data_IF_849535896659
#
_entry.id   IF_849535896659
#
_cell.length_a   1.000
_cell.length_b   1.000
_cell.length_c   1.000
_cell.angle_alpha   90.00
_cell.angle_beta   90.00
_cell.angle_gamma   90.00
#
_symmetry.space_group_name_H-M   'P 1'
#
loop_
_entity.id
_entity.type
_entity.pdbx_description
1 polymer ?
#
# COMPACT_ATOMS: atom_id res chain seq x y z
N UNK A 1 -0.08 -15.21 -16.93
CA UNK A 1 1.03 -15.61 -16.20
C UNK A 1 -0.03 -16.26 -15.25
N UNK A 2 0.65 -16.49 -14.18
CA UNK A 2 -0.21 -17.37 -12.80
C UNK A 2 -0.73 -16.36 -11.90
N UNK A 3 -0.36 -15.33 -11.58
CA UNK A 3 -0.68 -13.84 -11.00
C UNK A 3 -1.86 -12.89 -11.99
N UNK A 4 -2.08 -13.42 -12.97
CA UNK A 4 -2.92 -12.53 -14.06
C UNK A 4 -4.12 -13.27 -13.74
N UNK A 5 -4.13 -15.02 -14.21
CA UNK A 5 -5.70 -15.45 -13.67
C UNK A 5 -5.76 -15.39 -12.75
N UNK A 6 -4.92 -15.58 -11.35
CA UNK A 6 -5.68 -15.46 -9.90
C UNK A 6 -6.05 -13.82 -10.07
N UNK A 7 -5.82 -12.80 -10.54
CA UNK A 7 -6.34 -11.20 -10.22
C UNK A 7 -7.42 -11.31 -11.41
N UNK A 8 -7.57 -12.22 -12.46
CA UNK A 8 -9.07 -11.98 -13.56
C UNK A 8 -8.41 -10.76 -14.20
N UNK A 9 -6.71 -10.80 -14.78
CA UNK A 9 -6.95 -9.52 -15.93
C UNK A 9 -5.77 -10.21 -16.69
N UNK A 10 -4.78 -9.65 -18.11
CA UNK A 10 -4.06 -9.97 -19.02
C UNK A 10 -2.84 -9.76 -18.50
N UNK A 11 -1.88 -10.62 -18.51
CA UNK A 11 -0.19 -10.44 -18.76
C UNK A 11 0.05 -8.85 -18.78
N UNK A 12 -0.34 -8.39 -20.08
CA UNK A 12 -0.23 -7.32 -20.44
C UNK A 12 -0.76 -5.94 -19.36
N UNK A 13 -1.41 -6.62 -17.77
CA UNK A 13 -2.31 -5.29 -17.28
C UNK A 13 -1.25 -5.36 -15.82
N UNK A 14 0.20 -6.28 -15.65
CA UNK A 14 0.80 -6.35 -14.77
C UNK A 14 2.52 -6.38 -14.91
N UNK A 15 3.43 -5.62 -14.00
CA UNK A 15 4.36 -5.68 -14.10
C UNK A 15 5.14 -6.26 -12.65
N UNK A 16 6.33 -7.01 -13.08
CA UNK A 16 7.21 -7.08 -11.32
C UNK A 16 8.58 -5.92 -11.23
N UNK A 17 8.70 -6.15 -9.76
CA UNK A 17 9.58 -4.95 -9.87
C UNK A 17 10.31 -5.87 -8.24
N UNK A 18 11.43 -5.38 -8.26
CA UNK A 18 12.56 -5.80 -6.84
C UNK A 18 11.68 -5.13 -5.53
N UNK A 19 10.65 -5.79 -5.85
CA UNK A 19 9.61 -4.98 -4.40
C UNK A 19 8.77 -3.97 -4.58
N UNK A 20 7.79 -3.30 -3.96
CA UNK A 20 6.88 -2.57 -4.25
C UNK A 20 7.91 -1.38 -4.17
N UNK A 21 8.52 -1.30 -3.33
CA UNK A 21 9.04 0.00 -3.02
C UNK A 21 10.49 0.65 -4.27
N UNK A 22 10.70 -0.33 -5.21
CA UNK A 22 10.87 -0.33 -6.74
C UNK A 22 9.60 0.83 -7.87
N UNK A 23 8.58 0.00 -7.51
CA UNK A 23 7.19 0.66 -7.93
C UNK A 23 7.52 1.88 -7.75
N UNK A 24 7.25 2.37 -5.75
CA UNK A 24 6.96 3.68 -5.38
C UNK A 24 7.56 5.08 -5.87
N UNK A 25 9.14 4.21 -5.90
CA UNK A 25 10.38 5.30 -6.38
C UNK A 25 9.71 5.50 -8.05
N UNK A 26 9.98 4.18 -9.00
CA UNK A 26 9.53 4.85 -10.05
C UNK A 26 8.30 6.01 -10.60
N UNK A 27 7.57 5.77 -9.75
CA UNK A 27 6.79 6.95 -9.51
C UNK A 27 6.95 8.07 -8.93
N UNK A 28 7.70 8.19 -8.29
CA UNK A 28 8.04 9.01 -7.70
C UNK A 28 9.20 9.90 -8.66
N UNK A 29 10.06 9.14 -9.55
CA UNK A 29 11.00 9.38 -10.34
C UNK A 29 10.04 10.25 -11.88
N UNK A 30 9.06 9.53 -12.39
CA UNK A 30 8.62 9.88 -13.06
C UNK A 30 7.39 11.27 -12.56
N UNK A 31 7.11 11.88 -11.66
CA UNK A 31 6.34 12.66 -11.55
C UNK A 31 7.39 13.89 -11.14
N UNK A 32 8.64 13.83 -10.92
CA UNK A 32 9.82 14.18 -10.69
C UNK A 32 10.50 15.09 -12.63
N UNK A 33 10.39 13.93 -13.14
CA UNK A 33 10.59 13.70 -14.60
C UNK A 33 9.33 15.13 -15.25
N UNK A 34 8.24 14.17 -15.81
CA UNK A 34 7.29 15.23 -16.26
C UNK A 34 6.57 16.36 -15.56
N UNK A 35 7.17 16.53 -14.08
CA UNK A 35 6.54 17.32 -13.36
C UNK A 35 4.87 17.46 -12.64
N UNK A 36 4.94 18.07 -11.68
CA UNK A 36 3.62 18.49 -11.13
C UNK A 36 3.52 18.01 -9.23
N UNK A 37 2.51 17.76 -8.91
CA UNK A 37 2.39 17.87 -7.04
C UNK A 37 2.10 16.13 -7.38
N UNK A 38 2.17 15.45 -5.70
CA UNK A 38 1.61 14.70 -5.35
C UNK A 38 0.41 15.44 -3.70
N UNK A 39 -0.42 14.58 -4.42
CA UNK A 39 -1.11 14.55 -3.09
C UNK A 39 -1.60 12.97 -2.30
N UNK A 40 -1.14 13.50 -1.01
CA UNK A 40 -1.71 11.80 -0.22
C UNK A 40 -1.71 12.29 1.12
N UNK A 41 -2.17 11.28 1.65
CA UNK A 41 -2.54 11.98 3.09
C UNK A 41 -1.59 11.45 4.18
N UNK A 42 -1.41 12.33 5.53
CA UNK A 42 -0.58 11.88 6.63
C UNK A 42 -1.15 11.79 8.16
N UNK A 43 -0.64 10.74 8.94
CA UNK A 43 0.51 9.83 8.55
C UNK A 43 -0.02 8.58 7.66
N UNK A 44 0.95 8.66 6.73
CA UNK A 44 0.81 7.26 5.37
C UNK A 44 2.27 6.69 5.17
N UNK A 45 2.34 5.85 4.59
CA UNK A 45 4.07 5.28 3.92
C UNK A 45 4.60 5.68 2.84
N UNK A 46 5.89 6.65 3.45
CA UNK A 46 6.60 7.79 3.38
C UNK A 46 7.23 8.06 1.72
N UNK A 47 7.68 5.96 1.16
CA UNK A 47 9.00 6.11 0.82
C UNK A 47 8.58 6.68 -0.60
N UNK A 48 7.45 6.72 -1.26
CA UNK A 48 7.22 7.73 -2.50
C UNK A 48 7.93 9.24 -2.31
N UNK A 49 6.95 9.84 -1.28
CA UNK A 49 6.78 10.89 -0.92
C UNK A 49 8.27 11.46 -1.01
N UNK A 50 9.15 10.90 -0.05
CA UNK A 50 10.40 11.21 0.67
C UNK A 50 10.95 11.18 -0.85
N UNK A 51 10.97 10.16 -1.78
CA UNK A 51 12.00 10.32 -3.22
C UNK A 51 11.58 11.15 -4.19
N UNK A 52 10.28 11.46 -4.40
CA UNK A 52 10.15 12.54 -5.04
C UNK A 52 10.42 13.66 -4.40
N UNK A 53 10.35 14.40 -3.37
CA UNK A 53 10.43 15.63 -2.50
C UNK A 53 12.50 15.99 -2.29
N UNK A 54 13.08 14.97 -2.69
CA UNK A 54 14.38 15.03 -2.67
C UNK A 54 14.96 14.98 -4.06
N UNK A 55 14.01 15.57 -5.19
CA UNK A 55 13.80 15.56 -6.52
C UNK A 55 13.46 16.75 -6.68
N UNK A 56 12.60 17.67 -5.80
CA UNK A 56 12.26 18.83 -6.42
C UNK A 56 10.57 18.92 -6.42
N UNK A 57 9.72 18.00 -6.29
CA UNK A 57 8.20 17.40 -6.65
C UNK A 57 7.48 18.30 -4.96
N UNK A 58 6.76 18.65 -5.45
CA UNK A 58 5.89 19.47 -3.79
C UNK A 58 4.68 18.15 -3.64
N UNK A 59 5.07 18.39 -2.04
CA UNK A 59 3.48 17.05 -1.83
C UNK A 59 2.86 18.26 -1.08
N UNK A 60 1.93 17.80 -1.49
CA UNK A 60 0.51 18.52 -0.10
C UNK A 60 0.01 16.84 0.18
N UNK A 61 0.00 16.96 1.84
CA UNK A 61 -0.58 16.41 2.82
C UNK A 61 -1.85 16.54 3.35
N UNK A 62 -2.50 15.60 3.42
CA UNK A 62 -3.86 15.81 3.84
C UNK A 62 -4.30 14.75 5.42
N UNK A 63 -4.56 15.71 6.29
CA UNK A 63 -4.63 14.56 7.87
C UNK A 63 -5.47 14.11 7.40
N UNK A 64 -5.65 12.22 8.14
CA UNK A 64 -6.84 11.48 8.06
C UNK A 64 -7.52 12.06 8.85
N UNK A 65 -8.84 11.07 9.06
CA UNK A 65 -10.00 11.61 9.89
C UNK A 65 -9.91 11.59 11.49
N UNK A 66 -11.05 11.86 12.32
CA UNK A 66 -10.67 11.66 13.59
C UNK A 66 -11.10 10.29 14.04
N UNK A 67 -11.26 9.14 13.06
CA UNK A 67 -11.35 7.98 12.92
C UNK A 67 -10.03 7.14 12.27
N UNK A 68 -9.19 8.22 12.41
CA UNK A 68 -7.87 7.45 11.96
C UNK A 68 -7.73 6.80 10.03
N UNK A 69 -8.58 7.12 9.31
CA UNK A 69 -8.65 6.92 8.38
C UNK A 69 -8.57 7.60 6.94
N UNK A 70 -7.94 7.68 5.98
CA UNK A 70 -7.59 8.56 4.81
C UNK A 70 -9.23 9.23 4.46
N UNK A 71 -9.15 10.43 4.89
CA UNK A 71 -10.28 11.49 4.30
C UNK A 71 -10.43 11.97 3.30
N UNK A 72 -11.24 11.33 2.14
CA UNK A 72 -11.34 10.74 0.83
C UNK A 72 -11.87 12.26 0.18
N UNK A 73 -12.49 12.95 1.46
CA UNK A 73 -13.30 14.29 0.94
C UNK A 73 -12.42 15.52 1.08
N UNK A 74 -11.76 15.36 2.59
CA UNK A 74 -10.44 16.67 2.32
C UNK A 74 -9.56 16.64 1.64
N UNK A 75 -9.15 15.20 1.07
CA UNK A 75 -8.46 14.90 -0.14
C UNK A 75 -8.79 15.27 -1.80
N UNK A 76 -10.16 14.86 -1.84
CA UNK A 76 -10.81 16.22 -2.72
C UNK A 76 -10.86 17.80 -2.80
N UNK A 77 -10.97 17.92 -1.69
CA UNK A 77 -11.12 19.06 -1.81
C UNK A 77 -9.84 20.18 -2.03
N UNK A 78 -8.94 19.18 -1.40
CA UNK A 78 -7.23 19.48 -1.38
C UNK A 78 -6.57 19.59 -2.90
N UNK A 79 -7.25 19.10 -4.04
CA UNK A 79 -7.08 19.04 -4.94
C UNK A 79 -6.69 20.12 -6.15
N UNK A 80 -5.86 20.14 -6.93
CA UNK A 80 -4.88 21.21 -7.25
C UNK A 80 -4.59 20.74 -8.49
N UNK A 81 -4.77 21.75 -10.08
CA UNK A 81 -4.58 21.04 -11.26
C UNK A 81 -2.94 21.07 -11.53
N UNK A 82 -2.22 21.22 -11.01
CA UNK A 82 -1.00 20.68 -10.61
C UNK A 82 -0.66 19.30 -9.96
N UNK A 83 -1.82 18.72 -9.49
CA UNK A 83 -1.78 17.41 -8.96
C UNK A 83 -1.87 16.76 -10.20
N UNK A 84 0.25 15.81 -10.38
CA UNK A 84 -0.08 14.44 -10.98
C UNK A 84 -0.09 13.39 -10.92
N UNK A 85 -0.21 12.85 -9.22
CA UNK A 85 -0.25 11.74 -8.84
C UNK A 85 -1.01 11.74 -7.36
N UNK A 86 -1.93 11.63 -7.09
CA UNK A 86 -3.05 10.76 -5.86
C UNK A 86 -2.09 9.68 -5.46
N UNK A 87 -1.96 9.79 -3.94
CA UNK A 87 -0.86 8.10 -3.41
C UNK A 87 -1.45 7.98 -2.65
N UNK A 88 -1.97 6.59 -2.34
CA UNK A 88 -2.89 6.05 -1.75
C UNK A 88 -2.62 4.99 -0.85
N UNK A 89 -2.37 4.60 0.20
CA UNK A 89 -2.30 3.14 1.08
C UNK A 89 -3.64 2.58 1.70
N UNK A 90 -3.66 1.37 1.28
CA UNK A 90 -5.38 0.42 2.08
C UNK A 90 -4.67 -0.90 2.07
N UNK A 91 -4.69 -1.38 2.90
CA UNK A 91 -4.79 -0.90 4.36
C UNK A 91 -3.43 0.15 4.22
N UNK A 92 -3.66 1.25 4.89
CA UNK A 92 -2.71 2.54 5.78
C UNK A 92 -1.49 1.93 6.51
N UNK A 93 -0.23 2.22 6.62
CA UNK A 93 0.56 2.61 7.63
C UNK A 93 1.30 4.12 7.85
N UNK A 94 1.67 3.95 9.11
CA UNK A 94 1.32 3.40 10.30
C UNK A 94 0.05 2.85 10.79
N UNK A 95 -1.27 3.49 10.49
CA UNK A 95 -2.39 3.73 10.68
C UNK A 95 -2.70 2.48 10.38
N UNK A 96 -3.03 1.16 10.88
CA UNK A 96 -3.81 0.07 9.73
C UNK A 96 -5.11 -0.29 9.74
N UNK A 97 -5.61 1.14 9.04
CA UNK A 97 -7.09 1.22 8.79
C UNK A 97 -7.21 1.03 7.14
N UNK A 98 -8.66 0.83 6.94
CA UNK A 98 -8.93 0.92 5.46
C UNK A 98 -10.12 1.18 4.87
N UNK A 99 -10.21 2.49 4.18
CA UNK A 99 -10.99 3.62 3.12
C UNK A 99 -11.97 2.33 2.78
N UNK A 100 -13.12 2.77 3.20
CA UNK A 100 -14.59 1.94 2.65
C UNK A 100 -14.75 1.65 1.15
N UNK A 101 -14.52 0.61 0.38
CA UNK A 101 -14.94 0.21 -1.04
C UNK A 101 -15.69 1.16 -1.84
N UNK A 102 -17.01 1.29 -1.49
CA UNK A 102 -17.34 1.98 -2.29
C UNK A 102 -16.92 3.98 -2.36
N UNK A 103 -16.44 4.03 -0.97
CA UNK A 103 -16.15 5.45 -1.43
C UNK A 103 -15.00 5.62 -1.76
N UNK A 104 -13.67 4.65 -1.44
CA UNK A 104 -12.63 4.75 -2.27
C UNK A 104 -12.91 4.16 -3.60
N UNK A 105 -13.56 3.49 -4.22
CA UNK A 105 -13.90 3.45 -6.13
C UNK A 105 -14.24 4.52 -6.39
N UNK A 106 -15.53 5.25 -5.66
CA UNK A 106 -15.93 6.40 -6.13
C UNK A 106 -14.79 7.51 -6.51
N UNK A 107 -13.96 7.56 -5.41
CA UNK A 107 -12.91 8.45 -5.84
C UNK A 107 -12.18 8.36 -6.74
N UNK A 108 -11.69 6.86 -6.88
CA UNK A 108 -10.78 6.58 -7.56
C UNK A 108 -11.67 7.06 -9.29
N UNK A 109 -12.44 6.70 -9.22
CA UNK A 109 -12.91 6.76 -10.64
C UNK A 109 -13.42 8.06 -11.18
N UNK A 110 -13.53 8.88 -10.12
CA UNK A 110 -13.73 10.55 -10.43
C UNK A 110 -12.40 11.02 -10.52
N UNK A 111 -11.12 10.89 -10.11
CA UNK A 111 -9.71 11.41 -10.06
C UNK A 111 -9.55 11.18 -10.97
N UNK A 112 -9.30 10.05 -11.25
CA UNK A 112 -8.29 9.29 -12.21
C UNK A 112 -8.70 9.96 -13.88
N UNK A 113 -10.09 10.70 -13.70
CA UNK A 113 -10.26 11.45 -15.27
C UNK A 113 -8.97 12.58 -14.96
N UNK A 114 -8.38 13.13 -14.02
CA UNK A 114 -7.32 14.41 -13.55
C UNK A 114 -5.93 13.89 -13.57
N UNK A 115 -5.97 12.90 -12.97
CA UNK A 115 -4.72 12.44 -12.54
C UNK A 115 -4.10 10.82 -12.23
N UNK A 116 -2.92 10.49 -12.13
CA UNK A 116 -2.92 8.95 -11.83
C UNK A 116 -3.11 8.92 -10.50
N UNK A 117 -4.05 7.70 -9.99
CA UNK A 117 -4.65 7.52 -8.66
C UNK A 117 -3.40 5.93 -8.17
N UNK A 118 -2.41 6.28 -7.27
CA UNK A 118 -1.77 5.56 -6.96
C UNK A 118 -2.44 4.43 -5.94
N UNK A 119 -2.70 3.27 -5.91
CA UNK A 119 -2.95 2.50 -4.20
C UNK A 119 -1.72 1.34 -4.00
N UNK A 120 -1.37 1.69 -2.58
CA UNK A 120 -0.90 0.56 -2.24
C UNK A 120 -1.38 -0.47 -1.34
N UNK A 121 -1.99 -1.66 -1.94
CA UNK A 121 -2.17 -2.38 -1.35
C UNK A 121 -1.16 -3.92 -0.77
N UNK A 122 0.08 -3.22 -0.38
CA UNK A 122 0.86 -4.19 0.27
C UNK A 122 0.32 -5.05 1.58
N UNK A 123 -0.53 -5.10 2.10
CA UNK A 123 -1.09 -5.62 3.38
C UNK A 123 -2.72 -6.04 3.02
N UNK A 124 -3.10 -6.21 1.67
CA UNK A 124 -4.45 -6.59 1.33
C UNK A 124 -4.39 -7.97 1.65
N UNK A 125 -3.32 -8.92 1.55
CA UNK A 125 -3.78 -10.17 2.16
C UNK A 125 -4.21 -10.59 3.18
N UNK A 126 -3.94 -9.25 3.82
CA UNK A 126 -4.18 -9.46 5.86
C UNK A 126 -5.34 -9.42 5.65
N UNK A 127 -6.64 -8.24 5.69
CA UNK A 127 -7.63 -7.93 5.51
C UNK A 127 -8.62 -9.09 5.07
N UNK A 128 -9.48 -8.93 6.51
CA UNK A 128 -10.55 -9.33 6.90
C UNK A 128 -11.74 -8.77 7.46
N UNK A 129 -12.39 -8.10 6.38
CA UNK A 129 -12.97 -6.34 6.55
C UNK A 129 -14.36 -6.11 5.56
N UNK A 130 -15.49 -6.42 5.65
CA UNK A 130 -16.39 -6.14 5.23
C UNK A 130 -16.41 -5.02 3.87
N UNK A 131 -16.04 -3.46 4.42
CA UNK A 131 -15.75 -2.99 3.95
C UNK A 131 -14.57 -2.44 2.94
N UNK A 132 -14.00 -3.29 2.77
CA UNK A 132 -12.32 -3.42 1.80
C UNK A 132 -12.74 -4.02 1.17
N UNK A 133 -12.40 -3.70 -0.40
CA UNK A 133 -11.89 -4.18 -1.53
C UNK A 133 -10.74 -3.97 -2.27
N UNK A 134 -9.92 -4.76 -3.08
CA UNK A 134 -8.97 -4.15 -4.05
C UNK A 134 -9.77 -3.87 -5.44
N UNK A 135 -8.40 -2.39 -5.31
CA UNK A 135 -8.94 -2.04 -6.38
C UNK A 135 -8.12 -2.37 -7.93
N UNK A 136 -7.60 -3.80 -7.80
CA UNK A 136 -6.83 -4.20 -8.54
C UNK A 136 -8.21 -4.59 -10.11
N UNK A 137 -9.45 -5.00 -9.97
CA UNK A 137 -10.20 -4.98 -11.34
C UNK A 137 -10.70 -3.34 -11.57
N UNK A 138 -10.38 -2.41 -11.00
CA UNK A 138 -10.73 -1.48 -11.26
C UNK A 138 -9.64 -0.65 -12.12
N UNK A 139 -8.31 -0.75 -11.32
CA UNK A 139 -7.40 -0.74 -12.49
C UNK A 139 -6.72 -0.89 -13.73
N UNK A 140 -6.99 -2.47 -13.80
CA UNK A 140 -7.33 -2.67 -15.46
C UNK A 140 -7.95 -2.18 -16.29
N UNK A 141 -9.29 -2.10 -15.75
CA UNK A 141 -10.53 -1.46 -16.68
C UNK A 141 -10.32 -0.16 -17.01
N UNK A 142 -9.86 1.04 -16.47
CA UNK A 142 -9.72 2.25 -16.37
C UNK A 142 -8.75 2.75 -16.81
N UNK A 143 -8.45 3.68 -17.02
CA UNK A 143 -7.04 4.34 -17.41
C UNK A 143 -6.59 5.10 -16.04
N UNK A 144 -5.31 5.78 -15.91
CA UNK A 144 -5.27 6.52 -14.26
C UNK A 144 -5.29 5.99 -12.88
N UNK A 145 -5.57 4.55 -13.07
CA UNK A 145 -5.61 3.96 -11.95
C UNK A 145 -4.29 3.21 -11.93
N UNK A 146 -3.87 2.54 -10.39
CA UNK A 146 -2.69 1.68 -10.99
C UNK A 146 -2.71 1.26 -9.24
N UNK A 147 -2.70 -0.04 -8.95
CA UNK A 147 -2.58 -0.83 -7.49
C UNK A 147 -0.45 -1.31 -7.56
N UNK A 148 -0.16 -1.20 -6.74
CA UNK A 148 0.71 -2.16 -6.36
C UNK A 148 0.47 -3.04 -4.71
N UNK A 149 0.97 -4.22 -5.42
CA UNK A 149 1.56 -4.94 -4.10
C UNK A 149 2.55 -5.47 -4.09
N UNK A 150 2.69 -6.84 -2.85
CA UNK A 150 4.07 -7.27 -2.55
C UNK A 150 4.01 -8.41 -1.97
N UNK A 151 5.02 -9.28 -2.84
CA UNK A 151 5.49 -10.35 -1.64
C UNK A 151 6.12 -10.58 -0.52
N UNK A 152 6.78 -9.15 -0.09
CA UNK A 152 7.29 -9.19 1.00
C UNK A 152 6.62 -9.64 2.47
N UNK A 153 5.22 -9.96 2.47
CA UNK A 153 4.60 -9.72 3.61
C UNK A 153 4.13 -11.25 3.89
N UNK A 154 2.84 -11.78 3.29
CA UNK A 154 2.00 -13.00 3.54
C UNK A 154 2.92 -13.80 3.09
N UNK A 155 3.34 -13.68 2.20
CA UNK A 155 4.22 -14.46 0.90
C UNK A 155 5.56 -14.78 1.74
N UNK A 156 5.97 -14.06 2.93
CA UNK A 156 7.35 -14.36 3.41
C UNK A 156 8.47 -13.95 2.32
N UNK A 157 8.55 -12.98 1.19
CA UNK A 157 9.60 -12.85 0.48
C UNK A 157 10.15 -11.46 0.64
N UNK A 158 9.96 -10.93 1.57
CA UNK A 158 10.56 -9.74 2.22
C UNK A 158 12.43 -9.55 1.93
N UNK A 159 13.08 -10.82 1.84
CA UNK A 159 14.49 -10.90 0.94
C UNK A 159 14.83 -10.87 -0.23
N UNK A 160 13.55 -11.91 -0.62
CA UNK A 160 13.36 -12.37 -2.20
C UNK A 160 13.26 -11.03 -3.24
N UNK A 161 12.84 -10.39 -2.75
CA UNK A 161 12.32 -9.09 -4.02
C UNK A 161 11.47 -8.78 -4.40
N UNK A 162 10.04 -9.20 -4.45
CA UNK A 162 9.41 -9.31 -5.34
C UNK A 162 8.17 -7.94 -5.17
N UNK A 163 8.04 -7.04 -6.08
CA UNK A 163 6.45 -6.37 -6.10
C UNK A 163 5.96 -6.18 -7.51
N UNK A 164 4.49 -6.25 -7.47
CA UNK A 164 3.35 -6.54 -8.62
C UNK A 164 3.06 -4.67 -8.47
N UNK A 165 2.73 -4.49 -9.97
CA UNK A 165 1.78 -3.48 -10.37
C UNK A 165 0.78 -4.05 -10.98
N UNK A 166 -0.50 -3.56 -10.91
CA UNK A 166 -1.50 -3.48 -11.95
C UNK A 166 -1.74 -2.31 -11.98
N UNK A 167 -2.09 -2.27 -13.59
CA UNK A 167 -2.66 -1.00 -14.66
C UNK A 167 -3.19 -1.52 -16.12
N UNK A 168 -3.79 -0.27 -16.77
CA UNK A 168 -3.49 -0.39 -18.03
C UNK A 168 -2.61 -0.80 -18.64
N UNK A 169 -2.64 -1.45 -19.87
CA UNK A 169 -1.23 -1.27 -20.41
C UNK A 169 -0.46 -0.03 -20.84
N UNK A 170 -1.33 0.60 -20.97
CA UNK A 170 -0.36 2.01 -21.25
C UNK A 170 0.87 2.41 -19.78
N UNK A 171 0.25 2.47 -18.88
CA UNK A 171 0.48 2.41 -17.44
C UNK A 171 1.70 1.09 -17.07
N UNK A 172 1.72 0.49 -17.33
CA UNK A 172 2.55 -1.05 -17.06
C UNK A 172 3.55 -0.38 -18.04
N UNK A 173 3.23 -0.17 -19.86
CA UNK A 173 4.70 0.28 -20.47
C UNK A 173 5.34 1.17 -19.65
N UNK A 174 4.52 2.52 -19.70
CA UNK A 174 4.91 3.56 -19.19
C UNK A 174 5.69 3.34 -17.76
N UNK A 175 5.26 2.35 -16.95
CA UNK A 175 5.92 2.47 -15.62
C UNK A 175 7.37 1.13 -15.78
N UNK A 176 7.52 0.28 -16.79
CA UNK A 176 8.77 -0.37 -17.16
C UNK A 176 9.74 0.42 -18.06
N UNK A 177 9.66 1.59 -18.69
CA UNK A 177 10.57 2.37 -19.02
C UNK A 177 11.34 2.93 -18.38
N UNK A 178 10.32 3.51 -17.26
CA UNK A 178 11.37 4.55 -16.03
C UNK A 178 11.93 3.24 -14.79
N UNK A 179 11.58 2.04 -14.58
CA UNK A 179 12.02 1.22 -13.84
C UNK A 179 13.87 0.89 -14.13
N UNK A 180 14.62 0.89 -13.56
CA UNK A 180 16.13 0.42 -13.64
C UNK A 180 16.50 -0.54 -12.75
N UNK A 181 15.43 -1.36 -11.94
CA UNK A 181 16.10 -2.40 -11.66
C UNK A 181 15.78 -4.26 -12.72
N UNK A 182 16.04 -5.05 -12.74
CA UNK A 182 15.66 -6.46 -13.13
C UNK A 182 15.10 -7.26 -12.06
N UNK A 183 14.28 -7.87 -12.58
CA UNK A 183 13.29 -8.60 -11.93
C UNK A 183 13.68 -10.12 -11.94
N UNK A 184 14.08 -10.64 -10.22
CA UNK A 184 14.84 -12.39 -9.85
C UNK A 184 13.28 -12.82 -10.80
N UNK A 185 14.03 -13.63 -11.22
CA UNK A 185 13.03 -14.79 -12.22
C UNK A 185 12.92 -15.93 -11.36
N UNK A 186 13.78 -16.24 -10.44
CA UNK A 186 13.71 -16.62 -8.88
C UNK A 186 12.24 -16.52 -7.94
N UNK A 187 12.61 -15.13 -7.87
CA UNK A 187 11.32 -14.75 -7.04
C UNK A 187 10.33 -14.77 -7.70
N UNK A 188 9.75 -14.49 -9.13
CA UNK A 188 8.67 -14.70 -10.01
C UNK A 188 7.67 -16.44 -9.90
N UNK A 189 9.37 -16.72 -10.24
CA UNK A 189 8.65 -18.52 -9.85
C UNK A 189 8.28 -19.37 -8.22
N UNK A 190 8.68 -18.09 -7.34
CA UNK A 190 8.67 -18.97 -6.04
C UNK A 190 7.32 -18.00 -5.86
N UNK A 191 6.82 -16.56 -5.78
CA UNK A 191 5.98 -15.91 -5.84
C UNK A 191 4.66 -16.83 -6.77
N UNK A 192 4.76 -17.28 -7.72
CA UNK A 192 3.59 -17.74 -8.68
C UNK A 192 3.31 -19.19 -7.79
N UNK A 193 4.32 -20.08 -6.71
CA UNK A 193 3.88 -21.19 -6.04
C UNK A 193 3.31 -20.55 -4.85
N UNK A 194 3.79 -19.69 -4.29
CA UNK A 194 3.35 -19.08 -3.20
C UNK A 194 1.80 -18.37 -3.37
N UNK A 195 1.57 -17.40 -4.25
CA UNK A 195 0.13 -16.96 -4.62
C UNK A 195 -0.86 -18.19 -4.45
N UNK A 196 -0.37 -19.51 -5.20
CA UNK A 196 -1.13 -20.89 -4.98
C UNK A 196 -1.61 -21.04 -4.01
N UNK A 197 -0.58 -21.27 -3.08
CA UNK A 197 -0.76 -21.59 -1.63
C UNK A 197 -1.13 -21.21 -0.73
N UNK A 198 -2.93 -21.20 -1.12
CA UNK A 198 -3.75 -21.04 0.04
C UNK A 198 -4.05 -21.43 1.26
N UNK A 199 -3.23 -22.73 1.58
CA UNK A 199 -3.14 -23.13 2.92
C UNK A 199 -2.36 -22.50 3.80
N UNK A 200 -1.19 -22.16 3.32
CA UNK A 200 -0.10 -21.53 3.57
C UNK A 200 -0.88 -20.18 4.19
N UNK A 201 -1.18 -19.22 3.41
CA UNK A 201 -1.63 -17.78 3.46
C UNK A 201 -3.06 -18.11 4.18
N UNK A 202 -3.95 -18.59 4.43
CA UNK A 202 -4.95 -18.87 5.39
C UNK A 202 -4.25 -19.04 6.96
N UNK A 203 -3.08 -19.72 7.10
CA UNK A 203 -2.23 -20.21 8.38
C UNK A 203 -1.74 -18.88 8.47
N UNK A 204 -1.08 -18.11 7.92
CA UNK A 204 -0.48 -16.99 7.75
C UNK A 204 -1.76 -15.83 8.67
N UNK A 205 -3.08 -16.17 8.04
CA UNK A 205 -4.14 -15.25 8.33
C UNK A 205 -4.36 -15.93 9.53
N UNK A 206 -4.67 -16.62 9.82
CA UNK A 206 -5.08 -17.43 11.14
C UNK A 206 -4.49 -16.82 12.63
N UNK A 207 -2.68 -16.95 12.42
CA UNK A 207 -1.54 -16.97 13.13
C UNK A 207 -1.41 -15.65 13.50
N UNK A 208 -1.67 -14.53 12.02
CA UNK A 208 -2.08 -13.27 12.76
C UNK A 208 -3.50 -12.44 13.45
N UNK A 209 -3.88 -13.10 12.94
CA UNK A 209 -5.76 -12.85 14.27
C UNK A 209 -5.28 -13.31 15.47
N UNK A 210 -4.75 -14.46 15.80
CA UNK A 210 -4.36 -14.98 17.15
C UNK A 210 -3.23 -13.77 17.37
N UNK A 211 -2.15 -13.48 17.38
CA UNK A 211 -1.70 -12.56 17.66
C UNK A 211 -1.96 -11.20 17.83
N UNK A 212 -3.05 -10.32 17.13
CA UNK A 212 -3.59 -9.78 17.14
C UNK A 212 -4.71 -9.57 18.37
N UNK A 213 -5.33 -10.73 18.76
CA UNK A 213 -5.72 -10.96 19.76
C UNK A 213 -5.25 -11.26 20.77
N UNK A 214 -4.37 -11.34 21.32
CA UNK A 214 -3.61 -11.58 22.39
C UNK A 214 -3.28 -10.26 22.46
N UNK A 215 -2.74 -9.15 21.97
CA UNK A 215 -1.96 -8.27 22.05
C UNK A 215 -3.00 -7.07 22.22
N UNK A 216 -4.32 -6.94 21.59
CA UNK A 216 -5.66 -6.15 22.48
C UNK A 216 -6.24 -6.97 23.58
N UNK A 217 -5.62 -8.30 23.90
CA UNK A 217 -6.25 -8.30 25.08
C UNK A 217 -5.46 -7.94 26.57
N UNK A 218 -4.04 -7.73 26.41
CA UNK A 218 -2.94 -6.55 26.75
C UNK A 218 -3.14 -5.71 26.87
N UNK A 219 -3.59 -4.90 25.89
CA UNK A 219 -3.88 -3.58 25.76
C UNK A 219 -5.03 -3.11 26.38
N UNK A 220 -5.82 -3.76 26.71
CA UNK A 220 -7.11 -3.60 27.17
C UNK A 220 -7.42 -3.87 29.13
N UNK A 221 -6.44 -4.66 29.06
CA UNK A 221 -5.38 -5.31 30.67
C UNK A 221 -5.27 -4.11 31.10
N UNK A 222 -4.20 -3.32 30.38
CA UNK A 222 -3.66 -1.85 30.91
C UNK A 222 -4.17 -0.39 30.09
N UNK A 223 -5.45 -0.49 29.73
CA UNK A 223 -6.12 0.37 29.38
C UNK A 223 -5.16 1.51 28.10
N UNK A 224 -4.43 0.68 27.47
CA UNK A 224 -3.62 1.08 26.13
C UNK A 224 -4.76 1.39 25.04
N UNK A 225 -4.41 2.37 24.61
CA UNK A 225 -5.39 2.98 23.33
C UNK A 225 -4.64 2.51 22.11
N UNK A 226 -5.62 1.82 21.01
CA UNK A 226 -5.04 1.17 20.02
C UNK A 226 -5.98 1.24 18.93
N UNK A 227 -5.34 1.09 17.74
CA UNK A 227 -6.39 1.11 16.44
C UNK A 227 -6.37 -0.73 16.13
N UNK A 228 -7.62 -0.75 16.08
CA UNK A 228 -7.83 -2.71 15.28
C UNK A 228 -6.92 -2.33 14.10
N UNK A 229 -6.52 -3.67 13.77
CA UNK A 229 -5.49 -3.48 12.84
C UNK A 229 -6.26 -4.37 11.59
N UNK A 230 -6.15 -4.07 10.57
CA UNK A 230 -6.50 -4.96 9.26
C UNK A 230 -5.17 -4.99 8.76
N UNK A 231 -3.89 -5.62 9.00
CA UNK A 231 -2.68 -5.93 8.50
C UNK A 231 -1.78 -6.60 9.90
N UNK A 232 -0.65 -6.80 9.53
CA UNK A 232 0.22 -7.74 10.49
C UNK A 232 1.07 -6.96 11.73
N UNK A 233 0.56 -5.50 11.78
CA UNK A 233 0.95 -4.65 12.80
C UNK A 233 0.09 -3.69 13.61
N UNK A 234 0.47 -3.73 14.97
CA UNK A 234 -0.77 -2.70 15.67
C UNK A 234 -0.21 -1.13 15.41
N UNK A 235 -1.00 -0.03 15.59
CA UNK A 235 -1.01 0.96 16.31
C UNK A 235 -1.44 1.27 17.61
N UNK A 236 -0.38 1.95 18.53
CA UNK A 236 -1.22 2.51 19.88
C UNK A 236 -0.38 3.43 20.14
N UNK A 237 -1.01 3.82 21.41
CA UNK A 237 -0.35 5.39 22.01
C UNK A 237 -0.12 4.96 23.65
N UNK A 238 1.22 4.89 23.96
CA UNK A 238 2.00 5.02 24.92
C UNK A 238 1.88 6.05 26.49
N UNK A 239 1.51 7.07 25.77
CA UNK A 239 1.57 8.43 26.34
C UNK A 239 2.97 8.76 26.66
N UNK A 240 4.46 8.09 26.52
CA UNK A 240 5.69 8.38 26.39
C UNK A 240 5.84 8.67 24.84
N UNK A 241 6.80 9.66 24.87
CA UNK A 241 7.90 9.44 24.16
C UNK A 241 8.44 8.72 23.15
N UNK A 242 8.02 8.22 21.75
CA UNK A 242 8.46 7.19 20.86
C UNK A 242 9.51 6.54 21.00
N UNK A 243 10.86 7.46 20.59
CA UNK A 243 11.99 7.19 20.69
C UNK A 243 12.28 6.41 22.36
N UNK A 244 11.79 6.72 23.36
CA UNK A 244 11.73 6.18 24.71
C UNK A 244 11.43 4.87 24.82
N UNK A 245 10.00 4.57 24.16
CA UNK A 245 9.30 3.33 23.80
C UNK A 245 10.15 2.29 22.77
N UNK A 246 10.94 3.17 22.47
CA UNK A 246 12.11 2.58 20.60
C UNK A 246 13.08 1.80 21.95
N UNK A 247 13.58 2.79 22.91
CA UNK A 247 14.78 2.05 23.70
C UNK A 247 14.55 1.18 24.60
N UNK A 248 13.12 1.15 25.52
CA UNK A 248 12.80 0.23 26.22
C UNK A 248 12.18 -1.18 25.85
N UNK A 249 11.85 -1.39 24.42
CA UNK A 249 11.69 -2.68 23.66
C UNK A 249 12.81 -3.14 23.65
N UNK A 250 13.97 -2.28 22.56
CA UNK A 250 15.31 -3.27 22.64
C UNK A 250 16.15 -3.19 23.85
N UNK A 251 16.01 -2.46 25.06
CA UNK A 251 16.42 -3.28 26.03
C UNK A 251 15.83 -4.71 26.74
N UNK A 252 14.81 -5.02 25.95
CA UNK A 252 14.13 -5.92 26.46
C UNK A 252 14.05 -6.70 25.32
N UNK A 253 14.94 -6.97 24.85
CA UNK A 253 15.38 -7.68 23.54
C UNK A 253 14.13 -7.59 22.30
N UNK A 254 13.20 -6.50 22.12
CA UNK A 254 12.23 -6.42 21.07
C UNK A 254 12.83 -5.32 20.06
#
# INVERSE_FOLDING_TARGET
SVLSSIEGCEAKNLTFSGGSGEILKTLGLITAIEGGRILTSDPTYHDLTRYAERRGVKVTRVPVDANMIIDLDAMRAAYTDDVSLIYLVNPNNPLPTVMHKDKLRKFCLEMSKKCLVFIDEAYHEYVNNPDYETMVPLAVANENIMVARTASKIHGFAGVRLGIAYSTEKWIKKLREFMTGSTNQLAVAGAAASYKDTETQNYCRRKNQESLAITYALFDKHNVKYIKSNANFVFFETGIEAQKVRQMFRANGV
#
